data_IF_025259481448
#
_entry.id   IF_025259481448
#
_cell.length_a   1.000
_cell.length_b   1.000
_cell.length_c   1.000
_cell.angle_alpha   90.00
_cell.angle_beta   90.00
_cell.angle_gamma   90.00
#
_symmetry.space_group_name_H-M   'P 1'
#
loop_
_entity.id
_entity.type
_entity.pdbx_description
1 polymer ?
#
# COMPACT_ATOMS: atom_id res chain seq x y z
N UNK A 1 16.70 -9.21 31.42
CA UNK A 1 15.13 -8.70 30.35
C UNK A 1 15.54 -8.39 29.06
N UNK A 2 15.29 -9.52 28.04
CA UNK A 2 15.92 -9.31 26.66
C UNK A 2 15.36 -7.89 26.28
N UNK A 3 16.12 -7.04 25.78
CA UNK A 3 15.22 -6.03 24.92
C UNK A 3 15.13 -6.57 23.92
N UNK A 4 13.31 -6.84 23.58
CA UNK A 4 12.89 -6.81 22.13
C UNK A 4 13.48 -5.79 20.88
N UNK A 5 14.14 -6.39 20.33
CA UNK A 5 14.04 -5.39 18.74
C UNK A 5 12.90 -4.71 18.46
N UNK A 6 13.37 -3.24 17.55
CA UNK A 6 12.29 -2.42 17.90
C UNK A 6 11.37 -2.88 17.27
N UNK A 7 11.44 -3.75 16.17
CA UNK A 7 10.58 -4.42 15.69
C UNK A 7 10.07 -6.09 16.12
N UNK A 8 10.00 -6.06 17.07
CA UNK A 8 10.16 -7.45 18.06
C UNK A 8 9.02 -6.89 19.18
N UNK A 9 9.22 -5.33 19.81
CA UNK A 9 8.37 -4.49 20.56
C UNK A 9 7.42 -4.68 20.31
N UNK A 10 6.96 -3.35 21.42
CA UNK A 10 5.03 -2.76 21.04
C UNK A 10 5.01 -2.49 19.36
N UNK A 11 5.97 -1.42 18.73
CA UNK A 11 5.90 -0.87 17.63
C UNK A 11 5.88 -2.40 16.02
N UNK A 12 6.09 -3.27 16.57
CA UNK A 12 6.20 -4.72 16.10
C UNK A 12 4.72 -5.53 16.18
N UNK A 13 4.16 -5.15 17.02
CA UNK A 13 2.57 -5.84 17.37
C UNK A 13 1.78 -5.20 17.15
N UNK A 14 1.80 -3.60 17.03
CA UNK A 14 0.53 -2.66 17.09
C UNK A 14 0.61 -2.17 16.12
N UNK A 15 1.39 -1.24 15.53
CA UNK A 15 1.81 -0.46 14.32
C UNK A 15 2.27 -1.12 12.73
N UNK A 16 2.99 -1.79 13.03
CA UNK A 16 4.09 -2.74 11.95
C UNK A 16 3.16 -3.58 11.03
N UNK A 17 1.88 -4.16 11.36
CA UNK A 17 1.10 -5.03 11.03
C UNK A 17 0.29 -3.43 9.94
N UNK A 18 0.15 -2.73 10.28
CA UNK A 18 -0.67 -1.31 9.63
C UNK A 18 -0.15 -0.98 8.49
N UNK A 19 1.46 -0.28 9.51
CA UNK A 19 2.28 -0.16 7.69
C UNK A 19 2.58 -1.27 7.00
N UNK A 20 2.41 -2.31 7.09
CA UNK A 20 2.46 -3.54 6.04
C UNK A 20 0.78 -3.54 5.21
N UNK A 21 -0.13 -3.56 5.60
CA UNK A 21 -1.87 -3.36 5.35
C UNK A 21 -1.20 -1.80 4.29
N UNK A 22 -1.43 -0.98 5.08
CA UNK A 22 -1.71 0.46 3.98
C UNK A 22 -0.03 -0.02 2.91
N UNK A 23 0.88 -0.39 3.86
CA UNK A 23 1.59 -0.86 2.43
C UNK A 23 1.45 -1.57 0.93
N UNK A 24 0.58 -2.26 1.15
CA UNK A 24 0.04 -3.44 0.47
C UNK A 24 -0.91 -2.62 -0.65
N UNK A 25 -2.35 -1.26 0.37
CA UNK A 25 -3.19 -1.18 -0.70
C UNK A 25 -2.84 0.33 -1.42
N UNK A 26 -1.08 0.71 -1.36
CA UNK A 26 -0.90 1.85 -1.96
C UNK A 26 -0.65 1.25 -3.55
N UNK A 27 -1.60 1.21 -4.62
CA UNK A 27 -0.93 1.52 -6.08
C UNK A 27 -0.25 2.28 -6.63
N UNK A 28 -0.24 1.60 -8.24
CA UNK A 28 0.26 2.33 -9.42
C UNK A 28 -0.73 3.46 -9.36
N UNK A 29 -2.15 3.21 -9.28
CA UNK A 29 -2.77 4.50 -9.25
C UNK A 29 -2.62 5.29 -8.69
N UNK A 30 -2.64 5.15 -7.06
CA UNK A 30 -2.08 6.06 -6.18
C UNK A 30 -0.82 6.84 -6.43
N UNK A 31 0.45 5.74 -6.74
CA UNK A 31 1.39 6.66 -7.10
C UNK A 31 1.50 7.75 -8.37
N UNK A 32 0.36 7.68 -8.93
CA UNK A 32 0.31 8.44 -10.22
C UNK A 32 -0.53 9.32 -10.20
N UNK A 33 -1.41 9.43 -8.87
CA UNK A 33 -2.53 10.71 -8.45
C UNK A 33 -4.08 10.53 -8.94
N UNK A 34 -4.18 9.27 -10.05
CA UNK A 34 -5.38 8.74 -10.33
C UNK A 34 -6.55 8.92 -9.75
N UNK A 35 -6.05 8.11 -8.78
CA UNK A 35 -7.04 7.21 -7.77
C UNK A 35 -7.73 8.89 -7.30
N UNK A 36 -6.88 9.89 -6.75
CA UNK A 36 -7.34 11.05 -6.20
C UNK A 36 -8.01 12.04 -7.34
N UNK A 37 -7.61 11.99 -8.56
CA UNK A 37 -8.14 12.44 -9.36
C UNK A 37 -9.79 12.02 -9.40
N UNK A 38 -9.99 10.96 -10.04
CA UNK A 38 -10.67 10.19 -10.01
C UNK A 38 -11.80 10.31 -8.95
N UNK A 39 -11.59 10.16 -7.55
CA UNK A 39 -12.50 9.67 -7.10
C UNK A 39 -12.73 10.87 -6.01
N UNK A 40 -11.76 11.34 -5.45
CA UNK A 40 -11.25 12.77 -4.47
C UNK A 40 -11.76 14.13 -5.20
N UNK A 41 -10.71 14.49 -6.56
CA UNK A 41 -11.32 15.48 -7.09
C UNK A 41 -12.31 16.15 -8.23
N UNK A 42 -12.91 14.62 -8.67
CA UNK A 42 -14.29 14.74 -9.19
C UNK A 42 -15.54 15.53 -8.61
N UNK A 43 -15.51 15.19 -7.59
CA UNK A 43 -16.84 15.52 -6.64
C UNK A 43 -16.78 16.57 -6.22
N UNK A 44 -15.52 17.48 -6.18
CA UNK A 44 -14.90 18.86 -5.28
C UNK A 44 -15.20 18.64 -3.83
N UNK A 45 -15.22 19.06 -3.16
CA UNK A 45 -15.25 19.25 -1.78
C UNK A 45 -16.04 18.36 -0.93
N UNK A 46 -16.75 17.46 -1.70
CA UNK A 46 -17.63 16.06 -1.08
C UNK A 46 -16.89 14.82 -0.97
N UNK A 47 -15.42 15.28 -2.00
CA UNK A 47 -14.72 14.09 -2.48
C UNK A 47 -13.85 12.85 -1.08
N UNK A 48 -13.55 14.35 0.06
CA UNK A 48 -13.03 13.62 1.37
C UNK A 48 -14.33 12.32 2.07
N UNK A 49 -15.36 12.04 1.78
CA UNK A 49 -16.31 11.05 2.26
C UNK A 49 -15.69 9.90 1.44
N UNK A 50 -15.54 10.00 0.07
CA UNK A 50 -14.75 8.49 -0.04
C UNK A 50 -13.18 7.90 0.38
N UNK A 51 -12.43 8.83 0.14
CA UNK A 51 -11.21 8.57 2.00
C UNK A 51 -11.88 7.98 2.61
N UNK A 52 -12.65 8.53 3.57
CA UNK A 52 -13.51 8.50 5.13
C UNK A 52 -13.73 7.03 4.64
N UNK A 53 -15.13 6.76 3.72
CA UNK A 53 -15.07 5.16 2.86
C UNK A 53 -14.61 4.18 3.42
N UNK A 54 -13.56 4.82 2.14
CA UNK A 54 -12.47 3.87 1.86
C UNK A 54 -11.75 3.26 3.35
N UNK A 55 -11.32 4.09 4.48
CA UNK A 55 -10.72 4.23 5.33
C UNK A 55 -11.57 3.34 6.27
N UNK A 56 -12.81 3.21 6.64
CA UNK A 56 -13.66 2.62 7.42
C UNK A 56 -14.25 1.39 7.01
N UNK A 57 -14.14 1.00 5.66
CA UNK A 57 -14.15 -0.09 4.68
C UNK A 57 -12.98 -1.13 5.20
N UNK A 58 -12.00 -0.75 4.71
CA UNK A 58 -10.37 -1.22 4.95
C UNK A 58 -9.89 -1.30 6.25
N UNK A 59 -10.73 -0.84 7.39
CA UNK A 59 -10.62 -0.71 8.49
C UNK A 59 -11.44 -2.05 9.12
N UNK A 60 -12.91 -1.81 9.05
CA UNK A 60 -13.94 -3.49 9.05
C UNK A 60 -13.14 -4.30 8.75
N UNK A 61 -12.79 -4.73 7.41
CA UNK A 61 -12.09 -5.52 6.56
C UNK A 61 -11.38 -6.22 7.00
N UNK A 62 -10.48 -5.45 7.87
CA UNK A 62 -8.93 -6.14 8.20
C UNK A 62 -9.20 -6.55 10.13
N UNK A 63 -9.75 -5.62 10.30
CA UNK A 63 -10.92 -5.99 11.56
C UNK A 63 -11.42 -7.66 11.99
N UNK A 64 -12.10 -8.26 10.88
CA UNK A 64 -12.91 -9.09 10.32
C UNK A 64 -12.07 -10.52 10.22
N UNK A 65 -11.30 -10.12 9.63
CA UNK A 65 -10.05 -10.91 8.41
C UNK A 65 -9.11 -11.14 10.15
N UNK A 66 -8.67 -10.21 10.83
CA UNK A 66 -7.68 -10.71 12.12
C UNK A 66 -8.85 -11.77 13.31
N UNK A 67 -9.97 -11.15 12.93
CA UNK A 67 -10.72 -11.88 14.34
C UNK A 67 -11.08 -13.35 13.70
N UNK A 68 -11.44 -13.40 12.50
CA UNK A 68 -10.99 -14.72 11.66
C UNK A 68 -9.83 -15.84 12.19
N UNK A 69 -8.26 -15.10 12.01
CA UNK A 69 -7.86 -15.81 11.92
C UNK A 69 -7.04 -15.82 13.56
N UNK A 70 -7.97 -15.04 14.20
CA UNK A 70 -7.74 -15.30 16.27
C UNK A 70 -8.66 -16.71 16.42
N UNK A 71 -9.80 -17.17 15.96
CA UNK A 71 -11.12 -17.76 16.47
C UNK A 71 -10.71 -19.20 15.58
N UNK A 72 -10.22 -18.94 14.46
CA UNK A 72 -9.66 -20.45 13.70
C UNK A 72 -8.21 -20.89 13.87
N UNK A 73 -7.63 -19.93 14.63
CA UNK A 73 -6.01 -20.40 14.93
C UNK A 73 -5.26 -20.38 13.07
N UNK A 74 -6.15 -19.24 12.66
CA UNK A 74 -5.37 -19.12 11.16
C UNK A 74 -4.29 -18.84 10.88
N UNK A 75 -2.89 -18.59 11.19
CA UNK A 75 -2.45 -17.53 11.09
C UNK A 75 -1.33 -17.65 9.63
N UNK A 76 -1.35 -18.71 9.20
CA UNK A 76 -1.08 -18.72 7.76
C UNK A 76 -1.76 -18.57 6.85
N UNK A 77 -1.13 -17.83 5.56
CA UNK A 77 -2.06 -17.89 4.56
C UNK A 77 -2.89 -18.57 3.79
N UNK A 78 -2.51 -19.94 3.47
CA UNK A 78 -3.30 -20.87 3.58
C UNK A 78 -4.24 -21.21 4.51
N UNK A 79 -4.58 -21.17 5.16
CA UNK A 79 -5.01 -21.97 6.16
C UNK A 79 -6.18 -20.74 6.25
N UNK A 80 -5.94 -19.42 6.40
CA UNK A 80 -6.75 -18.39 6.48
C UNK A 80 -7.65 -18.08 5.16
N UNK A 81 -6.94 -18.70 3.56
CA UNK A 81 -7.99 -18.69 2.87
C UNK A 81 -8.63 -19.78 2.95
N UNK A 82 -8.64 -21.01 3.28
CA UNK A 82 -9.18 -22.57 3.43
C UNK A 82 -10.55 -21.97 4.37
N UNK A 83 -10.22 -21.00 5.26
CA UNK A 83 -12.03 -20.50 6.07
C UNK A 83 -12.56 -19.62 5.42
N UNK A 84 -12.03 -18.84 4.72
CA UNK A 84 -12.98 -17.86 3.82
C UNK A 84 -13.26 -18.12 2.76
N UNK A 85 -12.25 -18.89 1.75
CA UNK A 85 -12.77 -19.68 0.46
C UNK A 85 -13.57 -21.09 0.64
N UNK A 86 -13.92 -21.65 1.93
CA UNK A 86 -14.04 -23.08 1.91
C UNK A 86 -13.12 -24.18 1.17
N UNK A 87 -14.60 -24.69 -0.04
CA UNK A 87 -14.30 -25.54 -0.69
C UNK A 87 -13.23 -24.86 -2.13
N UNK A 88 -13.60 -23.63 -2.24
CA UNK A 88 -13.40 -22.98 -3.14
C UNK A 88 -12.04 -22.35 -3.18
N UNK A 89 -11.12 -22.33 -2.75
CA UNK A 89 -9.70 -22.28 -2.15
C UNK A 89 -9.17 -22.13 -3.29
N UNK A 90 -9.36 -23.47 -4.23
CA UNK A 90 -8.21 -24.02 -5.02
C UNK A 90 -8.81 -22.81 -6.18
N UNK A 91 -9.66 -22.43 -6.83
CA UNK A 91 -10.08 -21.21 -7.33
C UNK A 91 -9.82 -19.96 -7.24
N UNK A 92 -9.58 -19.98 -5.88
CA UNK A 92 -9.27 -18.11 -5.29
C UNK A 92 -7.69 -18.42 -5.30
N UNK A 93 -6.67 -19.35 -5.24
CA UNK A 93 -5.33 -19.55 -5.38
C UNK A 93 -5.23 -18.88 -7.22
N UNK A 94 -6.07 -19.31 -7.95
CA UNK A 94 -5.93 -19.31 -9.57
C UNK A 94 -6.07 -18.03 -10.04
N UNK A 95 -7.06 -17.06 -9.41
CA UNK A 95 -7.44 -15.78 -9.31
C UNK A 95 -6.22 -14.61 -8.71
N UNK A 96 -5.89 -15.44 -7.22
CA UNK A 96 -4.82 -14.76 -6.74
C UNK A 96 -3.46 -14.50 -7.42
N UNK A 97 -3.42 -15.66 -7.94
CA UNK A 97 -2.12 -15.48 -9.06
C UNK A 97 -2.07 -14.78 -10.20
N UNK A 98 -3.39 -14.95 -10.96
CA UNK A 98 -3.53 -14.06 -12.16
C UNK A 98 -3.92 -12.50 -11.34
N UNK A 99 -4.26 -12.26 -10.52
CA UNK A 99 -4.32 -10.56 -9.71
C UNK A 99 -2.80 -10.13 -9.23
N UNK A 100 -2.04 -11.26 -9.29
CA UNK A 100 -0.71 -10.89 -8.47
C UNK A 100 0.60 -10.65 -9.94
N UNK A 101 0.43 -10.98 -11.07
CA UNK A 101 0.83 -10.80 -12.19
C UNK A 101 0.46 -8.96 -12.64
N UNK A 102 -0.86 -9.37 -12.60
CA UNK A 102 -1.58 -8.03 -12.74
C UNK A 102 -0.91 -6.69 -12.35
N UNK A 103 -1.18 -7.05 -11.11
CA UNK A 103 -0.90 -5.65 -9.93
C UNK A 103 1.33 -5.66 -10.35
N UNK A 104 1.88 -6.20 -10.26
CA UNK A 104 3.39 -6.70 -10.68
C UNK A 104 3.72 -5.76 -12.12
N UNK A 105 2.67 -5.96 -12.74
CA UNK A 105 2.34 -5.45 -14.57
C UNK A 105 2.39 -3.97 -13.84
N UNK A 106 1.14 -3.65 -13.58
CA UNK A 106 0.71 -2.35 -13.23
C UNK A 106 1.90 -1.80 -12.14
N UNK A 107 2.31 -2.13 -11.29
CA UNK A 107 3.52 -0.95 -10.50
C UNK A 107 4.79 -0.87 -11.54
N UNK A 108 5.01 -2.03 -12.34
CA UNK A 108 6.42 -1.90 -13.18
C UNK A 108 6.12 -0.94 -14.59
N UNK A 109 4.42 -0.87 -14.63
CA UNK A 109 4.36 0.62 -15.56
C UNK A 109 4.41 1.64 -15.18
N UNK A 110 3.15 1.76 -14.01
CA UNK A 110 3.52 2.88 -13.56
C UNK A 110 4.76 4.14 -12.89
N UNK A 111 5.91 2.74 -12.65
CA UNK A 111 7.13 3.37 -12.30
C UNK A 111 7.78 3.73 -13.87
N UNK A 112 7.78 2.71 -14.70
CA UNK A 112 8.16 3.53 -15.93
C UNK A 112 7.66 4.97 -16.25
N UNK A 113 6.17 5.08 -16.52
CA UNK A 113 5.48 6.51 -17.04
C UNK A 113 6.49 7.30 -15.62
N UNK A 114 6.54 7.10 -14.64
CA UNK A 114 6.97 8.64 -13.55
C UNK A 114 8.25 8.69 -14.15
N UNK A 115 8.93 7.91 -14.49
CA UNK A 115 10.45 7.86 -14.44
C UNK A 115 10.60 8.56 -15.71
N UNK A 116 9.58 8.26 -16.78
CA UNK A 116 9.66 8.92 -18.09
C UNK A 116 9.30 10.57 -17.77
N UNK A 117 8.27 10.69 -17.30
CA UNK A 117 7.33 11.96 -17.29
C UNK A 117 8.09 12.65 -15.84
N UNK A 118 9.23 12.39 -15.21
CA UNK A 118 9.45 13.23 -13.96
C UNK A 118 10.79 13.64 -14.89
N UNK A 119 11.75 12.72 -14.79
CA UNK A 119 13.55 12.32 -15.57
C UNK A 119 13.67 12.62 -16.65
N UNK A 120 12.36 12.20 -17.60
CA UNK A 120 13.28 12.44 -19.23
C UNK A 120 13.12 11.46 -19.62
N UNK A 121 13.91 10.22 -18.60
CA UNK A 121 14.65 8.82 -18.98
C UNK A 121 13.66 7.79 -19.77
N UNK A 122 14.38 7.15 -20.35
CA UNK A 122 13.28 5.56 -21.09
C UNK A 122 12.54 5.34 -20.10
N UNK A 123 11.44 5.05 -20.44
CA UNK A 123 10.48 4.06 -20.29
C UNK A 123 11.29 2.75 -19.30
N UNK A 124 12.01 2.06 -20.06
CA UNK A 124 12.57 0.90 -19.78
C UNK A 124 13.59 1.11 -18.91
N UNK A 125 14.24 1.93 -18.46
CA UNK A 125 15.22 2.59 -17.08
C UNK A 125 14.00 2.32 -15.98
N UNK A 126 12.97 2.67 -16.23
CA UNK A 126 12.33 2.58 -15.34
C UNK A 126 11.61 1.82 -14.35
N UNK A 127 11.19 0.76 -15.56
CA UNK A 127 10.99 -0.84 -15.92
C UNK A 127 11.81 -1.54 -14.76
N UNK A 128 13.13 -1.71 -15.62
CA UNK A 128 13.99 -2.34 -15.13
C UNK A 128 14.44 -1.86 -13.58
N UNK A 129 14.72 -0.54 -13.39
CA UNK A 129 15.14 -0.41 -12.13
C UNK A 129 14.27 -0.82 -10.70
N UNK A 130 12.85 -0.65 -10.87
CA UNK A 130 12.25 -1.37 -10.53
C UNK A 130 11.94 -3.09 -10.06
N UNK A 131 12.47 -3.63 -11.01
CA UNK A 131 12.37 -5.36 -11.30
C UNK A 131 13.53 -4.88 -10.16
N UNK A 132 14.95 -4.51 -10.52
CA UNK A 132 16.22 -5.03 -9.54
C UNK A 132 15.80 -4.70 -8.33
N UNK A 133 15.47 -3.77 -8.02
CA UNK A 133 15.38 -3.40 -6.66
C UNK A 133 14.18 -4.01 -5.66
N UNK A 134 12.88 -4.49 -6.61
CA UNK A 134 12.02 -5.48 -5.87
C UNK A 134 12.85 -6.96 -5.53
N UNK A 135 13.84 -7.36 -6.95
CA UNK A 135 14.31 -8.99 -7.10
C UNK A 135 15.14 -8.67 -5.73
N UNK A 136 15.73 -7.32 -5.18
CA UNK A 136 17.23 -7.17 -4.40
C UNK A 136 15.59 -7.32 -2.80
N UNK A 137 15.07 -7.01 -2.64
CA UNK A 137 14.04 -6.16 -1.67
C UNK A 137 13.45 -8.45 -1.76
N UNK A 138 13.36 -8.62 -2.10
CA UNK A 138 12.42 -10.08 -2.26
C UNK A 138 13.66 -11.47 -1.79
N UNK A 139 14.66 -11.46 -2.81
CA UNK A 139 15.80 -12.24 -2.12
C UNK A 139 16.27 -11.81 -0.69
N UNK A 140 16.99 -11.04 0.33
CA UNK A 140 17.22 -10.64 1.15
C UNK A 140 15.95 -10.99 1.97
N UNK A 141 14.61 -11.23 1.70
CA UNK A 141 13.65 -11.34 2.82
C UNK A 141 12.49 -10.39 3.67
N UNK A 142 11.58 -10.57 4.19
CA UNK A 142 11.11 -10.27 5.16
C UNK A 142 11.22 -8.94 6.38
N UNK A 143 12.65 -9.83 6.30
CA UNK A 143 13.36 -8.46 7.47
C UNK A 143 13.85 -6.79 7.09
N UNK A 144 13.91 -6.79 5.29
CA UNK A 144 14.24 -6.25 4.62
C UNK A 144 13.39 -5.53 4.20
N UNK A 145 12.30 -6.21 4.08
CA UNK A 145 10.84 -5.68 3.36
C UNK A 145 10.04 -4.71 4.81
N UNK A 146 10.41 -5.25 5.78
CA UNK A 146 9.98 -4.73 6.80
C UNK A 146 10.32 -3.07 7.26
N UNK A 147 11.47 -3.13 7.06
CA UNK A 147 12.30 -2.28 7.89
C UNK A 147 11.97 -0.92 6.37
N UNK A 148 11.96 -1.49 5.13
CA UNK A 148 11.85 -0.81 3.78
C UNK A 148 10.60 -0.42 3.48
N UNK A 149 9.22 -1.05 4.00
CA UNK A 149 8.34 -0.53 4.50
C UNK A 149 8.16 0.87 5.31
N UNK A 150 8.27 0.44 6.26
CA UNK A 150 8.48 1.38 7.41
C UNK A 150 9.02 2.45 7.00
N UNK A 151 10.47 2.45 6.62
CA UNK A 151 10.57 3.73 6.22
C UNK A 151 10.20 4.34 5.21
N UNK A 152 9.81 3.73 3.90
CA UNK A 152 8.97 4.03 2.77
C UNK A 152 7.85 5.47 3.33
N UNK A 153 7.13 4.24 4.20
CA UNK A 153 5.83 5.06 4.64
C UNK A 153 6.05 6.40 5.83
N UNK A 154 6.91 6.04 6.25
CA UNK A 154 7.57 7.47 6.94
C UNK A 154 8.29 8.72 5.81
N UNK A 155 8.85 8.16 4.94
CA UNK A 155 8.68 9.11 3.48
C UNK A 155 8.21 9.89 2.84
N UNK A 156 6.68 8.86 2.89
CA UNK A 156 5.92 8.83 2.31
C UNK A 156 4.46 10.24 2.76
N UNK A 157 4.61 10.04 4.49
CA UNK A 157 3.84 10.59 4.71
C UNK A 157 4.43 11.69 4.69
N UNK A 158 6.04 12.49 5.09
CA UNK A 158 6.52 12.94 5.18
C UNK A 158 6.07 14.57 3.75
N UNK A 159 6.24 13.37 2.97
CA UNK A 159 6.22 13.95 1.43
C UNK A 159 4.83 14.67 1.43
N UNK A 160 3.59 13.89 1.87
CA UNK A 160 2.00 14.21 1.60
C UNK A 160 1.68 15.29 2.62
N UNK A 161 2.66 15.53 3.60
CA UNK A 161 2.32 16.86 4.80
C UNK A 161 2.95 18.22 4.02
N UNK A 162 4.35 18.08 4.01
CA UNK A 162 5.18 18.88 2.69
C UNK A 162 3.96 19.74 2.02
N UNK A 163 4.12 18.36 0.70
CA UNK A 163 2.78 18.89 -0.48
C UNK A 163 1.58 19.40 -0.48
N UNK A 164 1.16 19.20 1.09
CA UNK A 164 -0.01 19.75 1.34
C UNK A 164 -0.26 20.78 2.26
N UNK A 165 1.21 21.28 3.15
CA UNK A 165 1.42 22.49 3.23
C UNK A 165 1.44 23.31 2.07
N UNK A 166 2.22 23.50 1.28
CA UNK A 166 2.60 24.37 -0.08
C UNK A 166 1.51 24.43 -0.60
N UNK A 167 0.45 23.35 -0.76
CA UNK A 167 -0.30 24.00 -1.82
C UNK A 167 -1.45 24.17 -1.08
N UNK A 168 -1.68 24.23 -0.02
CA UNK A 168 -2.34 25.15 1.29
C UNK A 168 -1.99 26.63 1.31
N UNK A 169 -0.85 26.40 0.88
CA UNK A 169 -0.33 27.89 1.32
C UNK A 169 -0.51 28.84 0.52
N UNK A 170 -0.43 28.60 -0.81
CA UNK A 170 -0.20 29.09 -2.01
C UNK A 170 -1.81 29.07 -2.58
N UNK A 171 -2.93 28.34 -2.30
CA UNK A 171 -3.84 28.60 -2.38
C UNK A 171 -5.17 29.03 -1.53
N UNK A 172 -4.65 29.60 -0.04
CA UNK A 172 -5.48 29.50 1.18
C UNK A 172 -6.36 30.83 0.49
N UNK A 173 -5.90 31.92 -0.07
CA UNK A 173 -6.88 32.52 -0.55
C UNK A 173 -7.99 32.66 -1.17
N UNK A 174 -8.24 31.25 -2.09
CA UNK A 174 -9.49 30.74 -2.66
C UNK A 174 -10.20 29.88 -1.99
N UNK A 175 -9.75 29.93 -0.78
CA UNK A 175 -9.95 28.47 0.10
C UNK A 175 -11.17 29.54 0.87
N UNK A 176 -10.78 30.20 1.50
CA UNK A 176 -11.70 31.39 2.52
C UNK A 176 -12.58 32.10 1.98
N UNK A 177 -12.78 32.43 0.52
CA UNK A 177 -13.29 33.30 0.26
C UNK A 177 -14.55 32.46 -0.51
#
# INVERSE_FOLDING_TARGET
MKLNSFFEGWFGRYVLPGIIMQSVLIGGGYATGREIVEYGARLGAIGWIAGLTIFLGFAFLSFLTFELARIYKAYDYRSLVKQVAWKLWFLYEIVYVLLGVIVIAVMASATGEIVQQTLGLNYWAGVFSITVVVGILNFYGGHLIERFKTFGTAVLYLGYIFFSLIVLSDRWGKVVA
#
